data_IF_302804085994
#
_entry.id   IF_302804085994
#
_cell.length_a   1.000
_cell.length_b   1.000
_cell.length_c   1.000
_cell.angle_alpha   90.00
_cell.angle_beta   90.00
_cell.angle_gamma   90.00
#
_symmetry.space_group_name_H-M   'P 1'
#
loop_
_entity.id
_entity.type
_entity.pdbx_description
1 polymer ?
#
# COMPACT_ATOMS: atom_id res chain seq x y z
N UNK A 1 -5.43 -2.48 -4.79
CA UNK A 1 -5.38 -3.92 -4.33
C UNK A 1 -6.94 -3.51 -3.18
N UNK A 2 -7.35 -2.81 -2.42
CA UNK A 2 -8.66 -2.73 -1.89
C UNK A 2 -9.98 -2.41 -2.71
N UNK A 3 -9.39 -1.55 -3.77
CA UNK A 3 -10.42 -0.61 -4.67
C UNK A 3 -10.39 -0.60 -6.12
N UNK A 4 -9.31 -0.88 -6.27
CA UNK A 4 -9.53 -0.89 -7.72
C UNK A 4 -9.81 -2.10 -8.48
N UNK A 5 -10.40 -2.34 -9.71
CA UNK A 5 -10.81 -3.61 -10.29
C UNK A 5 -9.99 -4.57 -10.87
N UNK A 6 -10.11 -5.73 -10.49
CA UNK A 6 -9.37 -6.73 -11.44
C UNK A 6 -9.64 -6.79 -12.90
N UNK A 7 -8.56 -6.44 -13.52
CA UNK A 7 -8.61 -5.83 -14.90
C UNK A 7 -7.15 -6.37 -16.21
N UNK A 8 -7.24 -6.62 -17.21
CA UNK A 8 -6.14 -5.97 -18.13
C UNK A 8 -5.84 -4.81 -18.01
N UNK A 9 -4.08 -4.39 -18.04
CA UNK A 9 -3.72 -3.29 -18.06
C UNK A 9 -2.51 -3.15 -18.34
N UNK A 10 -1.45 -2.54 -18.81
CA UNK A 10 -0.13 -2.29 -18.62
C UNK A 10 0.27 -1.75 -17.33
N UNK A 11 1.46 -2.65 -17.74
CA UNK A 11 2.86 -2.73 -16.18
C UNK A 11 3.70 -1.39 -15.72
N UNK A 12 3.22 -0.60 -17.27
CA UNK A 12 3.83 0.70 -16.77
C UNK A 12 2.83 1.81 -17.51
N UNK A 13 3.72 3.16 -17.17
CA UNK A 13 2.85 4.38 -17.71
C UNK A 13 2.64 4.21 -19.07
N UNK A 14 4.24 4.17 -19.65
CA UNK A 14 4.55 3.97 -21.12
C UNK A 14 3.87 3.29 -22.18
N UNK A 15 2.79 1.88 -21.50
CA UNK A 15 2.85 1.58 -22.03
C UNK A 15 3.19 0.19 -22.68
N UNK A 16 4.39 0.27 -22.61
CA UNK A 16 5.73 -0.59 -22.98
C UNK A 16 5.80 -2.47 -22.47
N UNK A 17 4.89 -2.64 -21.58
CA UNK A 17 4.53 -3.81 -21.37
C UNK A 17 3.33 -4.60 -21.83
N UNK A 18 3.79 -5.88 -22.32
CA UNK A 18 2.16 -6.50 -22.51
C UNK A 18 0.96 -6.32 -21.80
N UNK A 19 0.34 -6.40 -21.58
CA UNK A 19 -1.34 -6.66 -21.18
C UNK A 19 -1.01 -7.57 -19.67
N UNK A 20 -1.45 -7.42 -18.75
CA UNK A 20 -1.23 -7.85 -17.35
C UNK A 20 -2.47 -8.08 -16.77
N UNK A 21 -3.33 -8.98 -16.07
CA UNK A 21 -4.11 -9.47 -15.62
C UNK A 21 -4.11 -9.20 -14.07
N UNK A 22 -4.47 -7.84 -13.34
CA UNK A 22 -4.10 -7.49 -12.48
C UNK A 22 -5.26 -6.91 -11.85
N UNK A 23 -4.95 -6.70 -10.28
CA UNK A 23 -5.51 -5.20 -9.65
C UNK A 23 -5.10 -3.99 -9.57
N UNK A 24 -5.70 -3.11 -10.68
CA UNK A 24 -5.58 -1.73 -11.09
C UNK A 24 -6.03 -0.53 -10.52
N UNK A 25 -5.06 0.80 -10.45
CA UNK A 25 -6.18 1.93 -10.29
C UNK A 25 -6.08 2.67 -11.39
N UNK A 26 -5.47 1.75 -13.04
CA UNK A 26 -5.14 2.85 -14.43
C UNK A 26 -3.94 2.89 -14.40
N UNK A 27 -3.72 2.78 -15.48
CA UNK A 27 -1.85 2.86 -15.95
C UNK A 27 -1.41 4.55 -15.61
N UNK A 28 -2.72 5.23 -15.81
CA UNK A 28 -2.78 6.63 -15.67
C UNK A 28 -2.75 7.15 -14.57
N UNK A 29 -2.91 6.38 -13.49
CA UNK A 29 -3.01 6.98 -11.95
C UNK A 29 -1.83 7.15 -11.39
N UNK A 30 -1.99 8.45 -10.85
CA UNK A 30 -1.12 9.71 -10.42
C UNK A 30 -1.14 9.69 -9.02
N UNK A 31 -0.32 9.47 -8.09
CA UNK A 31 -0.51 9.18 -6.62
C UNK A 31 -0.62 11.01 -5.99
N UNK A 32 -1.16 11.67 -5.03
CA UNK A 32 -1.63 12.90 -4.40
C UNK A 32 0.41 13.15 -4.23
N UNK A 33 0.50 14.59 -4.78
CA UNK A 33 1.65 15.40 -4.36
C UNK A 33 2.13 15.13 -2.43
N UNK A 34 0.80 14.96 -1.72
CA UNK A 34 1.09 14.98 -0.25
C UNK A 34 1.49 13.45 0.00
N UNK A 35 1.47 12.48 -0.59
CA UNK A 35 1.84 11.09 -0.30
C UNK A 35 3.35 10.73 -0.27
N UNK A 36 3.65 10.48 1.03
CA UNK A 36 4.97 10.32 1.28
C UNK A 36 5.60 8.75 1.76
N UNK A 37 4.11 7.65 1.58
CA UNK A 37 4.35 6.25 2.02
C UNK A 37 4.74 5.54 0.57
N UNK A 38 5.30 5.76 -0.34
CA UNK A 38 6.13 5.00 -1.03
C UNK A 38 5.84 4.37 -2.24
N UNK A 39 4.85 3.47 -1.47
CA UNK A 39 3.71 2.57 -2.55
C UNK A 39 2.65 3.06 -3.63
N UNK A 40 3.66 3.66 -4.36
CA UNK A 40 3.00 4.80 -5.79
C UNK A 40 2.34 3.79 -7.18
N UNK A 41 2.89 2.52 -6.55
CA UNK A 41 2.35 2.13 -8.50
C UNK A 41 1.10 1.53 -8.41
N UNK A 42 0.54 1.64 -9.31
CA UNK A 42 -0.71 1.37 -9.66
C UNK A 42 -1.46 -0.08 -9.59
N UNK A 43 -0.45 -0.70 -10.06
CA UNK A 43 -1.24 -1.93 -10.56
C UNK A 43 -0.72 -2.75 -9.50
N UNK A 44 -0.74 -4.32 -8.95
CA UNK A 44 -0.68 -5.20 -8.33
C UNK A 44 0.19 -6.52 -8.93
N UNK A 45 1.12 -7.34 -8.63
CA UNK A 45 1.51 -8.30 -9.88
C UNK A 45 0.33 -9.16 -9.98
N UNK A 46 0.22 -9.72 -11.26
CA UNK A 46 -0.75 -10.94 -11.82
C UNK A 46 -0.64 -11.83 -10.81
N UNK A 47 0.37 -12.67 -10.20
CA UNK A 47 0.10 -13.93 -9.07
C UNK A 47 -0.80 -13.09 -7.35
N UNK A 48 0.32 -12.03 -6.97
CA UNK A 48 -0.88 -11.81 -5.99
C UNK A 48 -1.92 -11.41 -6.14
N UNK A 49 -2.29 -11.10 -7.23
CA UNK A 49 -3.58 -10.32 -8.16
C UNK A 49 -4.71 -11.89 -7.99
N UNK A 50 -3.90 -12.94 -8.37
CA UNK A 50 -5.22 -13.89 -8.76
C UNK A 50 -5.47 -14.87 -7.21
N UNK A 51 -4.02 -14.60 -6.18
CA UNK A 51 -4.24 -15.44 -4.91
C UNK A 51 -5.16 -14.24 -4.36
N UNK A 52 -5.07 -12.95 -4.54
CA UNK A 52 -6.26 -12.28 -3.78
C UNK A 52 -7.76 -12.95 -4.51
N UNK A 53 -7.70 -12.74 -5.45
CA UNK A 53 -9.20 -13.72 -6.41
C UNK A 53 -9.55 -14.47 -5.86
N UNK A 54 -8.96 -15.37 -5.66
CA UNK A 54 -9.20 -16.57 -5.02
C UNK A 54 -9.20 -16.94 -3.80
N UNK A 55 -9.19 -15.73 -3.01
CA UNK A 55 -9.59 -15.58 -1.81
C UNK A 55 -8.08 -16.60 -0.99
N UNK A 56 -7.01 -16.43 -1.24
CA UNK A 56 -5.85 -17.14 -0.71
C UNK A 56 -5.30 -16.34 0.58
N UNK A 57 -5.13 -14.91 0.28
CA UNK A 57 -4.79 -13.75 0.56
C UNK A 57 -5.65 -12.67 0.87
N UNK A 58 -5.70 -11.70 2.03
CA UNK A 58 -6.86 -10.37 2.14
C UNK A 58 -6.06 -9.52 2.10
N UNK A 59 -5.88 -8.39 0.70
CA UNK A 59 -5.39 -7.28 1.12
C UNK A 59 -6.49 -6.38 2.11
N UNK A 60 -5.45 -5.03 2.91
CA UNK A 60 -5.14 -4.00 3.51
C UNK A 60 -4.93 -3.20 3.19
N UNK A 61 -5.78 -1.40 3.63
CA UNK A 61 -4.80 -0.55 2.97
C UNK A 61 -4.92 0.36 4.23
N UNK A 62 -3.60 1.32 4.35
CA UNK A 62 -3.68 1.80 5.65
C UNK A 62 -3.57 3.52 5.04
N UNK A 63 -3.74 4.29 6.10
CA UNK A 63 -3.28 5.64 5.44
C UNK A 63 -1.51 5.93 6.17
N UNK A 64 -0.90 6.67 4.71
CA UNK A 64 0.10 7.42 5.64
C UNK A 64 0.41 7.87 7.01
N UNK A 65 -0.50 8.46 7.35
CA UNK A 65 -0.50 8.73 9.17
C UNK A 65 -0.18 7.72 10.06
N UNK A 66 -1.26 6.70 9.74
CA UNK A 66 -1.40 5.17 10.92
C UNK A 66 -0.09 4.68 10.26
N UNK A 67 0.54 4.90 9.14
CA UNK A 67 1.91 3.90 8.82
C UNK A 67 3.28 4.82 9.65
N UNK A 68 3.16 6.17 9.70
CA UNK A 68 4.19 6.99 10.40
C UNK A 68 3.98 6.63 11.83
N UNK A 69 2.98 6.46 11.97
CA UNK A 69 2.34 6.63 13.98
C UNK A 69 3.14 5.14 14.18
N UNK A 70 3.10 3.75 13.26
CA UNK A 70 3.17 3.07 13.55
C UNK A 70 4.74 2.30 14.00
N UNK A 71 5.58 3.73 12.09
CA UNK A 71 7.20 3.28 12.29
C UNK A 71 7.46 4.15 13.50
N UNK A 72 7.12 5.09 14.01
CA UNK A 72 7.63 5.86 15.58
C UNK A 72 7.32 4.46 16.76
N UNK A 73 6.62 3.92 17.23
CA UNK A 73 6.08 2.54 17.82
C UNK A 73 7.23 1.98 17.81
N UNK A 74 7.46 1.33 16.38
CA UNK A 74 8.63 0.22 16.30
C UNK A 74 9.98 0.86 16.41
N UNK A 75 10.47 1.94 15.72
CA UNK A 75 11.44 2.57 16.33
C UNK A 75 11.79 2.66 18.06
N UNK A 76 10.57 2.83 18.28
CA UNK A 76 10.78 3.13 20.18
C UNK A 76 11.12 1.50 20.98
N UNK A 77 10.72 0.37 19.88
CA UNK A 77 10.53 -0.62 20.84
C UNK A 77 11.41 -1.11 20.12
N UNK A 78 12.31 -1.22 18.87
CA UNK A 78 13.03 -1.95 18.70
C UNK A 78 13.57 -1.41 17.68
N UNK A 79 14.30 -0.02 17.87
CA UNK A 79 15.78 0.78 17.50
C UNK A 79 15.99 0.97 16.30
N UNK A 80 14.97 0.71 15.10
CA UNK A 80 15.49 0.17 13.53
C UNK A 80 14.44 1.52 12.92
N UNK A 81 14.84 2.07 12.34
CA UNK A 81 14.34 3.19 10.88
C UNK A 81 13.92 2.54 9.99
N UNK A 82 12.62 2.14 9.63
CA UNK A 82 12.03 1.39 8.52
C UNK A 82 11.79 2.53 7.29
N UNK A 83 11.77 1.49 6.19
CA UNK A 83 11.05 1.91 5.48
C UNK A 83 9.39 2.73 5.17
N UNK A 84 9.47 3.88 4.91
CA UNK A 84 7.90 4.45 4.41
C UNK A 84 7.06 2.83 3.68
N UNK A 85 7.37 2.44 2.75
CA UNK A 85 7.31 1.17 2.11
C UNK A 85 6.51 0.05 3.44
N UNK A 86 7.81 0.05 4.07
CA UNK A 86 7.62 -1.49 5.71
C UNK A 86 7.02 -0.63 6.42
N UNK A 87 6.60 0.58 6.36
CA UNK A 87 5.97 1.15 7.41
C UNK A 87 4.34 0.48 7.67
N UNK A 88 3.86 0.05 6.02
CA UNK A 88 2.62 -0.76 6.03
C UNK A 88 1.97 -1.84 6.46
N UNK A 89 3.16 -2.48 6.21
CA UNK A 89 3.78 -3.84 6.74
C UNK A 89 3.70 -3.82 8.33
N UNK A 90 4.51 -3.23 9.11
CA UNK A 90 4.49 -2.82 10.81
C UNK A 90 3.44 -2.41 11.20
N UNK A 91 2.34 -1.28 10.51
CA UNK A 91 1.02 -0.98 11.13
C UNK A 91 -0.42 -2.34 10.61
N UNK A 92 -0.03 -3.07 9.70
CA UNK A 92 -0.59 -4.51 10.18
C UNK A 92 -0.35 -5.41 11.25
N UNK A 93 0.91 -5.38 11.40
CA UNK A 93 1.64 -6.34 12.83
C UNK A 93 0.92 -5.65 13.87
N UNK A 94 1.39 -4.88 14.19
CA UNK A 94 1.00 -4.08 15.31
C UNK A 94 -0.67 -4.06 15.24
N UNK A 95 -1.72 -4.31 14.71
CA UNK A 95 -2.88 -4.52 14.44
C UNK A 95 -3.39 -5.85 14.61
N UNK A 96 -2.49 -6.54 14.22
CA UNK A 96 -2.73 -8.24 14.02
C UNK A 96 -2.48 -8.48 15.91
N UNK A 97 -1.52 -8.14 16.41
CA UNK A 97 -0.77 -8.28 17.34
C UNK A 97 -1.74 -7.92 18.75
N UNK A 98 -2.16 -6.55 18.52
CA UNK A 98 -3.12 -6.10 19.05
C UNK A 98 -4.64 -6.70 18.77
N UNK A 99 -5.02 -7.60 18.17
CA UNK A 99 -6.18 -8.45 17.99
C UNK A 99 -5.55 -10.05 18.90
N UNK A 100 -4.76 -10.17 18.48
CA UNK A 100 -4.11 -11.37 19.52
C UNK A 100 -4.22 -10.84 20.87
N UNK A 101 -3.78 -10.02 21.15
CA UNK A 101 -3.92 -9.78 22.73
C UNK A 101 -5.34 -9.30 23.15
N UNK A 102 -6.30 -8.86 22.39
CA UNK A 102 -7.68 -8.88 22.94
C UNK A 102 -8.28 -10.07 23.29
N UNK A 103 -7.96 -11.29 21.59
CA UNK A 103 -8.17 -12.59 22.04
C UNK A 103 -7.82 -13.53 22.72
N UNK A 104 -6.80 -13.16 24.02
CA UNK A 104 -5.65 -13.70 24.47
C UNK A 104 -5.39 -15.33 23.98
N UNK A 105 -5.01 -15.03 22.71
CA UNK A 105 -4.47 -16.00 21.78
C UNK A 105 -3.33 -15.80 21.64
N UNK A 106 -1.84 -16.85 21.91
CA UNK A 106 -0.56 -16.21 21.38
C UNK A 106 -0.60 -16.83 20.05
N UNK A 107 -0.24 -16.10 19.15
CA UNK A 107 -0.15 -15.66 17.98
C UNK A 107 1.41 -15.75 17.31
N UNK A 108 1.87 -16.42 16.55
CA UNK A 108 3.25 -15.81 16.04
C UNK A 108 3.06 -15.48 14.53
N UNK A 109 3.27 -13.96 14.40
CA UNK A 109 3.05 -13.06 13.26
C UNK A 109 4.34 -12.77 12.69
N UNK A 110 4.54 -13.54 11.32
CA UNK A 110 5.74 -13.28 10.58
C UNK A 110 5.33 -12.33 9.35
N UNK A 111 6.34 -11.17 9.33
CA UNK A 111 5.70 -9.73 8.25
C UNK A 111 7.18 -10.00 7.60
N UNK A 112 7.20 -9.21 6.06
CA UNK A 112 8.33 -8.93 5.57
C UNK A 112 8.80 -7.66 6.18
N UNK A 113 9.86 -7.20 6.37
CA UNK A 113 10.89 -6.07 7.01
C UNK A 113 11.56 -5.61 5.48
N UNK A 114 10.96 -4.88 4.52
CA UNK A 114 11.48 -4.79 3.27
C UNK A 114 12.57 -3.90 3.24
N UNK A 115 12.96 -3.26 4.13
CA UNK A 115 13.93 -1.78 3.98
C UNK A 115 13.71 -0.84 5.20
N UNK A 116 15.00 -0.17 5.19
CA UNK A 116 15.60 0.86 6.44
C UNK A 116 14.84 2.26 5.44
N UNK A 117 14.64 2.75 6.52
CA UNK A 117 14.19 4.33 5.95
C UNK A 117 15.22 5.51 6.22
N UNK A 118 16.97 4.94 6.19
CA UNK A 118 17.77 5.85 6.54
C UNK A 118 18.06 7.16 5.73
N UNK A 119 17.62 6.27 3.81
CA UNK A 119 17.50 7.78 2.96
C UNK A 119 15.97 8.62 2.51
N UNK A 120 15.04 8.03 3.86
CA UNK A 120 13.79 8.06 3.76
C UNK A 120 13.28 9.57 4.56
N UNK A 121 14.61 9.80 5.23
CA UNK A 121 14.32 10.73 6.26
C UNK A 121 13.14 11.92 6.29
N UNK A 122 13.23 12.77 4.87
CA UNK A 122 12.44 13.62 4.20
C UNK A 122 10.97 13.47 4.57
N UNK A 123 10.45 11.82 4.53
CA UNK A 123 9.42 11.91 4.66
C UNK A 123 8.45 11.62 6.04
N UNK A 124 9.52 10.76 7.54
CA UNK A 124 9.60 11.21 8.58
C UNK A 124 9.99 12.53 9.24
N UNK A 125 10.28 13.95 8.52
CA UNK A 125 10.33 15.07 8.91
C UNK A 125 9.03 15.53 8.63
N UNK A 126 8.24 15.21 7.42
CA UNK A 126 7.09 15.77 7.10
C UNK A 126 6.31 15.28 8.07
N UNK A 127 6.02 13.69 8.60
CA UNK A 127 5.31 13.25 9.33
C UNK A 127 5.10 13.96 10.92
N UNK A 128 6.54 14.39 11.76
CA UNK A 128 6.78 14.96 12.61
C UNK A 128 6.48 16.10 12.73
N UNK A 129 6.44 16.77 11.57
CA UNK A 129 5.86 18.38 11.06
C UNK A 129 4.76 18.64 11.36
N UNK A 130 3.79 17.77 11.47
CA UNK A 130 2.49 17.49 11.21
C UNK A 130 2.36 18.43 9.68
N UNK A 131 2.69 17.88 8.72
CA UNK A 131 2.27 17.98 7.57
C UNK A 131 1.89 17.07 6.41
N UNK A 132 1.86 15.86 6.97
CA UNK A 132 1.06 14.44 6.83
C UNK A 132 0.06 14.77 7.39
N UNK A 133 -1.19 14.26 6.16
CA UNK A 133 -2.09 14.41 6.34
C UNK A 133 -2.81 13.23 6.01
N UNK A 134 -4.25 12.55 6.52
CA UNK A 134 -5.07 11.63 6.36
C UNK A 134 -5.32 11.47 4.69
N UNK A 135 -5.36 11.02 3.87
CA UNK A 135 -6.02 10.74 2.60
C UNK A 135 -6.39 10.07 1.92
N UNK A 136 -7.97 9.65 1.71
CA UNK A 136 -8.94 8.74 1.43
C UNK A 136 -8.82 9.45 -0.46
N UNK A 137 -8.40 8.50 -0.77
CA UNK A 137 -8.62 8.34 -2.14
C UNK A 137 -10.14 9.13 -2.78
N UNK A 138 -10.12 10.07 -3.65
CA UNK A 138 -11.46 9.89 -3.90
C UNK A 138 -12.27 9.01 -4.89
N UNK A 139 -13.66 9.05 -4.87
CA UNK A 139 -14.02 8.26 -6.09
C UNK A 139 -14.08 8.89 -7.52
N UNK A 140 -14.31 10.24 -8.07
CA UNK A 140 -14.37 10.86 -8.89
C UNK A 140 -12.88 10.81 -9.35
N UNK A 141 -11.73 11.04 -9.03
CA UNK A 141 -10.23 10.72 -9.29
C UNK A 141 -10.11 9.39 -9.26
N UNK A 142 -10.33 8.02 -8.64
CA UNK A 142 -10.21 6.94 -9.02
C UNK A 142 -10.89 6.57 -10.34
N UNK A 143 -12.36 7.21 -10.32
CA UNK A 143 -13.30 6.73 -12.14
C UNK A 143 -12.78 7.35 -13.18
N UNK A 144 -11.97 8.24 -12.84
CA UNK A 144 -10.94 9.40 -13.70
C UNK A 144 -9.99 8.22 -14.13
N UNK A 145 -9.04 7.91 -13.36
CA UNK A 145 -7.64 6.97 -13.89
C UNK A 145 -8.25 5.98 -14.21
N UNK A 146 -9.49 5.62 -14.08
CA UNK A 146 -10.16 4.08 -14.43
C UNK A 146 -10.19 4.09 -16.07
N UNK A 147 -10.65 5.38 -16.50
CA UNK A 147 -10.86 5.16 -17.99
C UNK A 147 -9.86 5.11 -19.14
N UNK A 148 -8.39 5.18 -18.28
CA UNK A 148 -7.19 4.27 -18.82
C UNK A 148 -7.23 3.29 -19.56
N UNK A 149 -8.58 1.89 -18.83
CA UNK A 149 -8.21 0.62 -19.08
C UNK A 149 -9.58 0.56 -19.89
N UNK A 150 -10.68 1.43 -19.63
CA UNK A 150 -12.24 1.09 -20.33
C UNK A 150 -11.81 0.73 -22.18
N UNK A 151 -10.70 0.81 -22.38
CA UNK A 151 -10.83 0.22 -23.91
C UNK A 151 -9.94 -1.39 -23.97
N UNK A 152 -9.34 -1.78 -23.20
CA UNK A 152 -9.12 -2.84 -22.55
C UNK A 152 -9.38 -4.25 -22.72
N UNK A 153 -9.50 -5.43 -23.07
CA UNK A 153 -9.77 -6.80 -22.42
C UNK A 153 -10.26 -6.93 -20.99
N UNK A 154 -11.28 -7.21 -20.61
CA UNK A 154 -12.28 -7.43 -19.29
C UNK A 154 -11.93 -9.13 -18.97
N UNK A 155 -11.65 -9.30 -17.86
CA UNK A 155 -11.22 -10.47 -17.04
C UNK A 155 -12.70 -11.22 -16.95
#
# INVERSE_FOLDING_TARGET
MTRGPFSYDFGDAGCQTPLLAMFTLGHQFVPPPIHAGGLRYHGMAPLVSQAIRERLITPVSYDQVKCYNSALIWLSTEGTVPAPETNHAIACVIEEALKAKKSNQEKIILFCYSGHGLMDLGGYEKFLDKKLKEYALPEEYLRESLKSIDKLPKT
#
